data_IF_193193299982
#
_entry.id   IF_193193299982
#
_cell.length_a   1.000
_cell.length_b   1.000
_cell.length_c   1.000
_cell.angle_alpha   90.00
_cell.angle_beta   90.00
_cell.angle_gamma   90.00
#
_symmetry.space_group_name_H-M   'P 1'
#
loop_
_entity.id
_entity.type
_entity.pdbx_description
1 polymer ?
#
# COMPACT_ATOMS: atom_id res chain seq x y z
N UNK A 1 13.16 36.04 -13.26
CA UNK A 1 12.98 36.30 -14.43
C UNK A 1 11.89 36.63 -15.03
N UNK A 2 11.61 38.12 -14.83
CA UNK A 2 10.09 38.58 -15.86
C UNK A 2 10.40 38.36 -17.02
N UNK A 3 9.08 37.33 -17.36
CA UNK A 3 9.30 36.39 -18.44
C UNK A 3 9.35 37.57 -20.14
N UNK A 4 9.31 38.88 -19.53
CA UNK A 4 9.17 39.69 -21.28
C UNK A 4 9.21 41.49 -21.05
N UNK A 5 8.68 41.82 -20.20
CA UNK A 5 8.96 43.12 -19.61
C UNK A 5 9.70 44.03 -18.89
N UNK A 6 10.14 43.08 -17.96
CA UNK A 6 11.21 43.75 -17.33
C UNK A 6 10.56 44.29 -16.04
N UNK A 7 9.12 44.02 -16.17
CA UNK A 7 8.35 44.75 -15.01
C UNK A 7 8.34 43.90 -13.75
N UNK A 8 8.53 44.32 -11.94
CA UNK A 8 8.80 43.88 -10.98
C UNK A 8 7.25 42.90 -11.25
N UNK A 9 7.15 42.04 -10.68
CA UNK A 9 6.11 40.93 -10.27
C UNK A 9 5.43 41.70 -9.49
N UNK A 10 4.51 42.26 -9.29
CA UNK A 10 3.34 42.76 -8.65
C UNK A 10 2.64 41.89 -7.73
N UNK A 11 2.50 41.82 -6.62
CA UNK A 11 2.38 40.79 -6.00
C UNK A 11 2.72 39.56 -5.30
N UNK A 12 2.29 38.48 -5.09
CA UNK A 12 2.85 36.96 -4.52
C UNK A 12 2.29 35.95 -5.98
N UNK A 13 3.24 35.35 -5.92
CA UNK A 13 3.35 34.37 -7.33
C UNK A 13 2.36 32.93 -6.10
N UNK A 14 1.91 33.39 -5.14
CA UNK A 14 0.70 32.12 -4.45
C UNK A 14 -0.63 32.34 -4.85
N UNK A 15 -1.26 31.85 -5.84
CA UNK A 15 -2.46 31.98 -6.22
C UNK A 15 -3.07 30.74 -5.26
N UNK A 16 -4.41 30.95 -4.95
CA UNK A 16 -4.96 29.82 -4.31
C UNK A 16 -5.44 28.86 -5.39
N UNK A 17 -4.53 27.90 -5.96
CA UNK A 17 -5.01 26.89 -6.76
C UNK A 17 -5.75 25.63 -6.11
N UNK A 18 -6.36 25.16 -6.84
CA UNK A 18 -7.95 24.05 -6.50
C UNK A 18 -6.89 23.44 -6.26
N UNK A 19 -7.83 22.18 -4.60
CA UNK A 19 -7.24 21.38 -3.84
C UNK A 19 -6.82 20.18 -4.84
N UNK A 20 -7.58 19.69 -6.35
CA UNK A 20 -7.38 18.67 -6.71
C UNK A 20 -6.27 18.72 -7.10
N UNK A 21 -4.93 19.31 -7.39
CA UNK A 21 -3.67 19.12 -7.84
C UNK A 21 -2.97 18.66 -6.87
N UNK A 22 -3.34 18.88 -5.34
CA UNK A 22 -2.50 18.67 -4.64
C UNK A 22 -2.91 17.19 -3.82
N UNK A 23 -4.17 16.47 -4.10
CA UNK A 23 -4.14 15.38 -3.90
C UNK A 23 -3.97 14.30 -5.02
N UNK A 24 -4.01 14.82 -6.07
CA UNK A 24 -3.66 13.54 -7.53
C UNK A 24 -1.88 14.42 -6.93
N UNK A 25 -1.16 15.00 -6.27
CA UNK A 25 0.20 14.86 -5.84
C UNK A 25 0.76 13.97 -5.16
N UNK A 26 -0.11 13.82 -3.75
CA UNK A 26 0.04 13.41 -2.71
C UNK A 26 -0.78 11.58 -3.11
N UNK A 27 -1.41 11.25 -3.89
CA UNK A 27 -1.71 10.04 -4.63
C UNK A 27 -1.06 9.37 -5.50
N UNK A 28 0.07 10.16 -6.14
CA UNK A 28 0.84 9.87 -7.10
C UNK A 28 1.94 9.42 -6.38
N UNK A 29 2.82 10.24 -5.32
CA UNK A 29 3.53 9.51 -4.12
C UNK A 29 3.17 8.25 -3.35
N UNK A 30 2.06 8.32 -3.08
CA UNK A 30 1.81 7.01 -1.83
C UNK A 30 1.63 5.95 -3.05
N UNK A 31 1.09 5.79 -4.67
CA UNK A 31 1.10 5.15 -5.45
C UNK A 31 2.74 4.43 -5.77
N UNK A 32 3.99 5.55 -5.69
CA UNK A 32 4.70 5.19 -6.28
C UNK A 32 5.72 4.68 -5.18
N UNK A 33 5.44 4.90 -4.19
CA UNK A 33 6.07 4.11 -3.03
C UNK A 33 5.81 2.79 -3.07
N UNK A 34 3.96 2.58 -3.17
CA UNK A 34 3.39 1.10 -3.25
C UNK A 34 4.63 0.42 -4.31
N UNK A 35 4.68 0.95 -5.43
CA UNK A 35 5.16 0.39 -6.97
C UNK A 35 6.77 -0.28 -6.73
N UNK A 36 7.30 1.05 -6.03
CA UNK A 36 8.68 0.58 -5.30
C UNK A 36 8.91 -0.78 -4.04
N UNK A 37 7.90 -0.57 -3.53
CA UNK A 37 7.65 -1.96 -2.55
C UNK A 37 7.31 -3.29 -4.09
N UNK A 38 6.71 -3.12 -4.72
CA UNK A 38 6.33 -4.51 -5.32
C UNK A 38 7.54 -4.83 -5.98
N UNK A 39 8.15 -3.90 -6.59
CA UNK A 39 9.83 -4.48 -7.21
C UNK A 39 10.50 -5.81 -6.27
N UNK A 40 11.06 -5.27 -5.13
CA UNK A 40 11.38 -6.33 -4.29
C UNK A 40 11.08 -7.48 -4.23
N UNK A 41 9.77 -7.26 -3.78
CA UNK A 41 8.81 -8.37 -3.45
C UNK A 41 8.61 -9.52 -4.93
N UNK A 42 8.80 -8.91 -6.12
CA UNK A 42 8.73 -9.56 -7.40
C UNK A 42 9.63 -10.21 -7.07
N UNK A 43 11.17 -9.79 -6.73
CA UNK A 43 12.35 -10.67 -7.31
C UNK A 43 12.43 -11.53 -5.62
N UNK A 44 11.88 -11.06 -5.28
CA UNK A 44 11.66 -12.41 -3.63
C UNK A 44 10.94 -13.54 -3.94
N UNK A 45 10.30 -13.25 -4.66
CA UNK A 45 8.86 -14.39 -4.94
C UNK A 45 9.47 -15.83 -5.01
N UNK A 46 10.91 -16.21 -5.69
CA UNK A 46 11.27 -17.39 -5.29
C UNK A 46 12.16 -17.50 -4.65
N UNK A 47 12.35 -16.35 -3.32
CA UNK A 47 12.99 -16.74 -1.74
C UNK A 47 12.12 -16.51 -0.68
N UNK A 48 10.89 -16.80 -1.36
CA UNK A 48 9.64 -16.75 0.05
C UNK A 48 9.78 -17.91 0.20
N UNK A 49 10.12 -18.67 0.88
CA UNK A 49 9.90 -20.08 1.35
C UNK A 49 7.92 -20.03 1.69
N UNK A 50 7.80 -21.04 0.83
CA UNK A 50 6.50 -21.34 1.38
C UNK A 50 6.04 -22.37 2.37
N UNK A 51 7.14 -23.14 2.97
CA UNK A 51 6.91 -23.94 3.84
C UNK A 51 6.60 -23.44 5.04
N UNK A 52 7.00 -21.95 5.63
CA UNK A 52 5.97 -21.50 7.02
C UNK A 52 4.50 -20.87 6.62
N UNK A 53 4.23 -20.77 5.18
CA UNK A 53 2.83 -20.28 4.99
C UNK A 53 2.14 -21.60 5.39
N UNK A 54 2.60 -22.78 4.12
CA UNK A 54 1.62 -23.89 4.06
C UNK A 54 1.63 -24.69 5.88
N UNK A 55 2.77 -24.64 7.02
CA UNK A 55 2.42 -24.89 8.27
C UNK A 55 1.59 -24.15 9.19
N UNK A 56 1.92 -23.31 8.93
CA UNK A 56 0.59 -22.38 9.79
C UNK A 56 -0.61 -22.32 9.59
N UNK A 57 -0.80 -22.83 7.57
CA UNK A 57 -2.26 -22.90 7.46
C UNK A 57 -2.80 -24.02 7.42
N UNK A 58 -1.93 -25.62 7.71
CA UNK A 58 -2.38 -26.83 8.43
C UNK A 58 -2.14 -26.73 9.63
N UNK A 59 -1.30 -25.72 10.80
CA UNK A 59 -1.64 -26.16 12.01
C UNK A 59 -2.61 -25.37 12.11
N UNK A 60 -3.58 -24.73 11.60
CA UNK A 60 -4.60 -23.68 11.56
C UNK A 60 -5.84 -25.14 12.07
N UNK A 61 -5.25 -25.61 10.60
CA UNK A 61 -6.46 -26.76 10.20
C UNK A 61 -6.54 -27.54 10.96
N UNK A 62 -5.67 -28.45 11.78
CA UNK A 62 -5.18 -29.10 12.79
C UNK A 62 -5.81 -28.53 14.30
N UNK A 63 -5.78 -27.48 14.35
CA UNK A 63 -6.65 -26.69 15.65
C UNK A 63 -8.12 -26.63 15.55
N UNK A 64 -8.36 -26.50 14.27
CA UNK A 64 -9.92 -26.24 13.88
C UNK A 64 -10.66 -27.65 13.79
N UNK A 65 -9.89 -28.64 13.39
CA UNK A 65 -10.15 -30.11 13.22
C UNK A 65 -10.32 -30.77 14.65
N UNK A 66 -9.24 -30.70 15.20
CA UNK A 66 -9.41 -30.66 17.25
C UNK A 66 -10.98 -30.25 17.76
N UNK A 67 -10.95 -29.05 17.56
CA UNK A 67 -12.42 -28.22 17.85
C UNK A 67 -13.71 -28.92 17.46
N UNK A 68 -13.44 -29.16 16.30
CA UNK A 68 -14.23 -29.72 15.46
C UNK A 68 -14.36 -31.21 15.92
N UNK A 69 -13.51 -32.36 16.19
CA UNK A 69 -13.49 -33.56 16.68
C UNK A 69 -14.16 -33.69 18.20
N UNK A 70 -14.27 -32.58 18.98
CA UNK A 70 -14.59 -32.05 20.40
C UNK A 70 -16.00 -32.24 20.36
N UNK A 71 -16.95 -31.85 19.13
CA UNK A 71 -18.33 -31.36 18.88
C UNK A 71 -18.35 -29.90 19.23
N UNK A 72 -17.43 -28.87 19.77
CA UNK A 72 -17.21 -27.71 20.32
C UNK A 72 -17.73 -26.80 19.40
N UNK A 73 -17.86 -27.16 18.05
CA UNK A 73 -18.43 -26.23 16.92
C UNK A 73 -19.67 -26.63 16.34
N UNK A 74 -20.08 -27.31 17.25
CA UNK A 74 -22.04 -27.15 17.47
C UNK A 74 -22.57 -25.93 17.77
N UNK A 75 -22.85 -25.09 16.67
CA UNK A 75 -23.72 -24.12 16.47
C UNK A 75 -24.67 -24.67 16.98
N UNK A 76 -25.41 -24.10 18.19
CA UNK A 76 -26.79 -24.32 18.16
C UNK A 76 -27.94 -23.86 17.53
#
# INVERSE_FOLDING_TARGET
MPFESGEDPVGTARIRFRVHYYVFAVVFVVFDIIAAFAIPWAISWNMVDWIPVIALFLGMLVVVGYYALKGELEWV
#
